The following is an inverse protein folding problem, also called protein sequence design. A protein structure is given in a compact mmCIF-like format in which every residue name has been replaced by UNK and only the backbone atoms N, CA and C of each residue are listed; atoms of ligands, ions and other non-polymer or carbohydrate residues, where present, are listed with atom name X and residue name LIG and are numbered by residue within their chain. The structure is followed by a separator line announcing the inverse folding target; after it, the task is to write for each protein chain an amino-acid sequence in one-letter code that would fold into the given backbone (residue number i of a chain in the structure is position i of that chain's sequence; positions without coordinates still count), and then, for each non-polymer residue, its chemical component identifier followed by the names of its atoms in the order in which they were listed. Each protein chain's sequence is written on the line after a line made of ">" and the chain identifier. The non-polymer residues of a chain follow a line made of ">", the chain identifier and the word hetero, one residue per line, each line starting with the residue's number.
data_IF_916483340911
#
_entry.id   IF_916483340911
#
_cell.length_a   1.000
_cell.length_b   1.000
_cell.length_c   1.000
_cell.angle_alpha   90.00
_cell.angle_beta   90.00
_cell.angle_gamma   90.00
#
_symmetry.space_group_name_H-M   'P 1'
#
loop_
_entity.id
_entity.type
_entity.pdbx_description
1 polymer ?
#
# COMPACT_ATOMS: atom_id res chain seq x y z
N UNK A 1 -12.96 -2.44 12.47
CA UNK A 1 -12.35 -2.02 11.40
C UNK A 1 -10.64 -2.17 12.53
N UNK A 2 -10.21 -1.01 13.44
CA UNK A 2 -9.23 -1.18 13.88
C UNK A 2 -8.01 -2.23 14.42
N UNK A 3 -9.01 -3.36 14.92
CA UNK A 3 -8.35 -4.57 14.99
C UNK A 3 -7.53 -4.94 13.96
N UNK A 4 -8.41 -4.90 12.81
CA UNK A 4 -7.72 -5.19 11.73
C UNK A 4 -6.67 -4.97 10.92
N UNK A 5 -6.65 -3.48 10.90
CA UNK A 5 -5.54 -2.59 10.88
C UNK A 5 -4.61 -2.92 11.55
N UNK A 6 -4.54 -3.65 12.53
CA UNK A 6 -3.14 -3.38 13.60
C UNK A 6 -1.98 -4.62 13.00
N UNK A 7 -2.57 -5.52 11.55
CA UNK A 7 -1.67 -6.15 10.73
C UNK A 7 -1.77 -5.61 9.55
N UNK A 8 -2.84 -4.82 9.46
CA UNK A 8 -2.96 -5.36 7.93
C UNK A 8 -3.69 -3.28 7.35
N UNK A 9 -2.56 -2.85 6.98
CA UNK A 9 -2.69 -1.55 6.73
C UNK A 9 -4.06 -0.98 5.52
N UNK A 10 -4.08 -1.57 4.62
CA UNK A 10 -4.51 -1.96 3.38
C UNK A 10 -6.19 -3.02 3.83
N UNK A 11 -6.90 -2.71 4.30
CA UNK A 11 -7.77 -3.62 4.46
C UNK A 11 -9.28 -3.75 3.70
N UNK A 12 -9.01 -2.65 3.36
CA UNK A 12 -10.65 -2.50 1.96
C UNK A 12 -9.89 -3.30 0.53
N UNK A 13 -8.15 -3.19 0.36
CA UNK A 13 -7.66 -3.11 -0.65
C UNK A 13 -7.88 -5.08 -1.21
N UNK A 14 -7.31 -5.08 0.69
CA UNK A 14 -7.03 -7.08 0.57
C UNK A 14 -8.36 -8.18 0.57
N UNK A 15 -9.32 -7.11 0.96
CA UNK A 15 -10.73 -7.69 1.16
C UNK A 15 -11.45 -7.73 -0.82
N UNK A 16 -10.52 -7.44 -1.57
CA UNK A 16 -11.01 -7.36 -3.18
C UNK A 16 -9.79 -8.09 -3.93
N UNK A 17 -8.59 -8.09 -3.82
CA UNK A 17 -7.73 -8.72 -4.95
C UNK A 17 -6.76 -9.76 -4.06
N UNK A 18 -6.74 -9.68 -2.45
CA UNK A 18 -6.12 -10.57 -2.12
C UNK A 18 -6.09 -12.48 -2.90
N UNK A 19 -5.21 -13.39 -2.65
CA UNK A 19 -5.08 -14.42 -3.14
C UNK A 19 -5.40 -15.31 -2.00
N UNK A 20 -5.95 -14.90 -0.85
CA UNK A 20 -6.03 -15.63 0.65
C UNK A 20 -5.55 -16.79 0.59
N UNK A 21 -4.29 -17.28 0.66
CA UNK A 21 -4.13 -18.57 0.85
C UNK A 21 -4.19 -19.36 2.26
N UNK A 22 -4.49 -18.29 3.17
CA UNK A 22 -5.22 -18.62 4.53
C UNK A 22 -6.48 -19.05 4.22
N UNK A 23 -7.40 -18.92 3.34
CA UNK A 23 -8.43 -20.19 2.86
C UNK A 23 -8.21 -21.48 2.59
N UNK A 24 -7.26 -21.52 1.91
CA UNK A 24 -6.07 -22.94 1.46
C UNK A 24 -6.28 -23.60 2.44
N UNK A 25 -5.24 -22.79 3.29
CA UNK A 25 -4.74 -22.96 4.92
C UNK A 25 -5.40 -23.75 5.86
N UNK A 26 -6.65 -23.22 5.63
CA UNK A 26 -7.99 -23.16 7.20
C UNK A 26 -8.21 -24.82 7.38
N UNK A 27 -8.34 -25.16 8.35
CA UNK A 27 -8.43 -26.87 8.74
C UNK A 27 -10.04 -26.76 8.92
N UNK A 28 -10.86 -25.83 9.16
CA UNK A 28 -12.16 -25.90 9.19
C UNK A 28 -12.58 -26.66 7.97
N UNK A 29 -11.71 -26.82 6.47
CA UNK A 29 -12.01 -27.30 5.31
C UNK A 29 -11.98 -28.88 6.14
N UNK A 30 -11.61 -29.53 6.75
CA UNK A 30 -11.57 -30.54 6.84
C UNK A 30 -12.62 -31.28 7.73
N UNK A 31 -13.55 -30.25 8.46
CA UNK A 31 -14.56 -30.52 8.85
C UNK A 31 -16.34 -30.20 7.95
N UNK A 32 -15.81 -29.08 7.26
CA UNK A 32 -16.87 -28.30 6.38
C UNK A 32 -15.96 -27.65 5.55
N UNK A 33 -16.86 -26.35 5.12
CA UNK A 33 -16.24 -24.91 3.80
C UNK A 33 -15.32 -24.55 4.64
N UNK A 34 -14.18 -24.11 4.06
CA UNK A 34 -12.85 -23.02 5.27
C UNK A 34 -13.96 -21.51 5.25
N UNK A 35 -13.22 -20.99 6.63
CA UNK A 35 -13.95 -19.70 6.43
C UNK A 35 -13.34 -18.30 5.35
N UNK A 36 -14.50 -18.08 5.11
CA UNK A 36 -14.56 -16.81 3.75
C UNK A 36 -13.89 -15.56 4.62
N UNK A 37 -12.53 -15.55 4.85
CA UNK A 37 -11.46 -14.83 5.73
C UNK A 37 -11.79 -13.45 4.42
N UNK A 38 -10.91 -13.87 3.20
CA UNK A 38 -11.36 -12.69 2.18
C UNK A 38 -12.05 -11.67 2.33
N UNK A 39 -13.33 -12.08 2.09
CA UNK A 39 -14.76 -11.95 2.57
C UNK A 39 -15.36 -11.04 3.92
N UNK A 40 -15.05 -11.79 4.64
CA UNK A 40 -15.09 -10.98 5.54
C UNK A 40 -14.03 -9.80 6.34
N UNK A 41 -12.38 -9.86 5.56
CA UNK A 41 -11.63 -9.02 5.41
C UNK A 41 -12.43 -7.83 4.42
N UNK A 42 -13.13 -8.00 3.56
CA UNK A 42 -13.38 -6.61 2.49
C UNK A 42 -14.90 -6.20 3.43
N UNK A 43 -16.08 -7.28 4.15
CA UNK A 43 -17.09 -6.70 4.77
C UNK A 43 -17.22 -5.73 5.98
N UNK A 44 -15.80 -5.63 6.66
CA UNK A 44 -16.00 -4.91 7.70
C UNK A 44 -15.36 -3.15 7.40
N UNK A 45 -14.70 -2.84 6.69
CA UNK A 45 -14.41 -1.76 5.83
C UNK A 45 -15.43 -1.19 4.91
N UNK A 46 -16.30 -1.93 4.52
CA UNK A 46 -17.06 -1.70 3.60
C UNK A 46 -18.56 -1.08 4.87
N UNK A 47 -18.88 -2.02 5.87
CA UNK A 47 -20.43 -1.51 6.44
C UNK A 47 -19.38 -0.80 8.01
N UNK A 48 -18.12 -0.49 8.12
CA UNK A 48 -18.14 0.04 9.30
C UNK A 48 -17.79 1.81 8.65
N UNK A 49 -18.68 2.86 8.94
CA UNK A 49 -18.05 3.84 8.60
C UNK A 49 -16.50 4.87 8.87
N UNK A 50 -16.17 5.59 8.08
CA UNK A 50 -14.99 5.87 7.98
C UNK A 50 -15.07 6.64 8.53
N UNK A 51 -13.54 6.69 10.05
CA UNK A 51 -13.27 7.42 10.66
C UNK A 51 -11.75 8.00 10.94
N UNK A 52 -11.68 9.22 10.22
CA UNK A 52 -9.97 9.27 10.26
C UNK A 52 -9.23 9.33 11.61
N UNK A 53 -8.58 8.71 11.74
CA UNK A 53 -7.55 8.75 12.72
C UNK A 53 -6.93 9.57 12.93
N UNK A 54 -6.96 10.25 14.41
CA UNK A 54 -6.37 11.06 15.02
C UNK A 54 -5.03 10.96 14.51
N UNK A 55 -4.21 11.76 14.14
CA UNK A 55 -2.72 12.25 14.02
C UNK A 55 -1.79 12.06 14.65
N UNK A 56 -0.58 11.13 13.94
CA UNK A 56 0.27 10.56 15.35
C UNK A 56 1.45 11.93 15.47
N UNK A 57 1.68 12.06 16.44
CA UNK A 57 2.76 13.23 16.65
C UNK A 57 4.46 12.14 16.41
N UNK A 58 5.02 12.55 15.97
CA UNK A 58 6.64 12.30 15.54
C UNK A 58 7.21 12.49 17.40
N UNK A 59 7.55 10.81 17.41
CA UNK A 59 8.17 11.11 18.65
C UNK A 59 9.71 10.65 18.56
N UNK A 60 10.00 9.77 17.24
CA UNK A 60 11.23 9.95 16.81
C UNK A 60 12.28 11.20 16.03
N UNK A 61 13.25 11.64 16.67
CA UNK A 61 13.68 12.78 15.94
C UNK A 61 14.50 12.50 14.16
N UNK A 62 14.46 10.62 13.86
CA UNK A 62 14.53 10.56 12.45
C UNK A 62 13.52 10.72 12.07
N UNK A 63 13.55 10.56 10.47
CA UNK A 63 12.68 10.88 9.38
C UNK A 63 13.04 9.87 8.67
N UNK A 64 12.28 8.90 7.77
CA UNK A 64 12.64 7.80 6.73
C UNK A 64 11.81 8.55 5.47
N UNK A 65 12.16 8.55 4.37
CA UNK A 65 12.00 8.49 3.13
C UNK A 65 11.58 7.47 2.38
N UNK A 66 10.44 6.97 1.72
CA UNK A 66 10.14 5.97 1.23
C UNK A 66 9.91 6.10 -0.20
N UNK A 67 10.54 5.70 -1.41
CA UNK A 67 10.50 5.98 -2.98
C UNK A 67 9.72 4.68 -3.66
N UNK A 68 8.37 5.16 -3.85
CA UNK A 68 7.15 4.17 -4.63
C UNK A 68 5.99 4.23 -3.57
N UNK A 69 4.92 4.77 -3.64
CA UNK A 69 3.49 4.57 -3.29
C UNK A 69 2.66 3.59 -3.53
N UNK A 70 3.48 1.86 -4.11
CA UNK A 70 2.54 1.10 -4.00
C UNK A 70 2.49 0.02 -2.64
N UNK A 71 1.60 -0.80 -2.81
CA UNK A 71 1.56 -1.89 -1.51
C UNK A 71 3.00 -1.80 -0.54
N UNK A 72 3.94 -2.33 -1.28
CA UNK A 72 4.93 -2.22 -0.16
C UNK A 72 5.27 -1.04 0.59
N UNK A 73 5.05 0.28 -0.09
CA UNK A 73 5.64 1.44 0.08
C UNK A 73 4.88 1.79 0.81
N UNK A 74 3.60 1.97 0.87
CA UNK A 74 2.27 2.27 1.85
C UNK A 74 2.12 1.48 2.97
N UNK A 75 2.51 0.31 2.97
CA UNK A 75 2.13 -0.71 4.19
C UNK A 75 3.55 -0.28 5.18
N UNK A 76 4.79 -0.13 4.97
CA UNK A 76 6.09 0.45 5.35
C UNK A 76 5.78 1.52 5.99
N UNK A 77 5.07 2.88 5.45
CA UNK A 77 4.88 4.11 5.80
C UNK A 77 3.83 4.03 7.01
N UNK A 78 2.87 2.89 7.01
CA UNK A 78 1.99 2.93 7.79
C UNK A 78 2.49 1.97 9.21
N UNK A 79 3.26 1.63 9.32
CA UNK A 79 4.15 0.84 10.36
C UNK A 79 4.88 1.74 10.91
N UNK A 80 5.89 2.45 9.97
CA UNK A 80 6.95 3.62 10.46
C UNK A 80 6.41 4.49 11.35
N UNK A 81 5.31 5.34 10.72
CA UNK A 81 4.27 6.78 11.57
C UNK A 81 4.16 5.75 12.97
N UNK A 82 3.51 4.67 12.91
CA UNK A 82 2.95 4.09 13.99
C UNK A 82 4.31 3.65 15.41
N UNK A 83 5.41 3.77 14.34
CA UNK A 83 6.43 3.85 15.44
C UNK A 83 7.09 5.14 15.70
N UNK A 84 6.48 6.24 15.70
CA UNK A 84 6.60 7.54 15.81
C UNK A 84 7.97 8.42 14.69
N UNK A 85 8.37 7.67 13.89
CA UNK A 85 8.81 7.81 12.71
C UNK A 85 8.36 9.17 11.94
N UNK A 86 9.30 10.44 11.46
CA UNK A 86 8.47 10.71 10.31
C UNK A 86 8.86 10.21 9.35
N UNK A 87 7.37 10.49 8.14
CA UNK A 87 7.36 9.25 7.08
C UNK A 87 7.34 10.05 5.37
N UNK A 88 7.78 10.36 4.40
CA UNK A 88 7.33 10.91 3.58
C UNK A 88 7.54 10.35 2.32
N UNK A 89 6.55 10.31 1.72
CA UNK A 89 6.46 8.56 0.74
C UNK A 89 6.30 9.47 -0.97
N UNK A 90 7.76 9.45 -1.79
CA UNK A 90 7.97 9.75 -3.01
C UNK A 90 7.43 9.18 -3.84
N UNK A 91 6.24 9.85 -5.14
CA UNK A 91 5.41 8.75 -6.01
C UNK A 91 6.11 9.62 -7.34
N UNK A 92 6.39 8.82 -8.24
CA UNK A 92 6.49 9.19 -9.49
C UNK A 92 5.28 9.49 -10.33
N UNK A 93 4.53 9.18 -10.07
CA UNK A 93 3.35 9.50 -10.60
C UNK A 93 2.04 10.22 -10.12
N UNK A 94 1.45 10.82 -11.05
CA UNK A 94 0.36 11.73 -10.25
C UNK A 94 -0.56 11.85 -9.48
N UNK A 95 -0.67 10.14 -8.77
CA UNK A 95 -1.56 9.08 -8.42
C UNK A 95 -0.84 8.25 -7.30
N UNK A 96 -0.95 8.16 -5.98
CA UNK A 96 -0.45 7.29 -5.14
C UNK A 96 -1.47 6.05 -5.56
N UNK A 97 -0.81 4.76 -4.88
CA UNK A 97 -0.71 3.18 -5.20
C UNK A 97 -0.35 2.24 -5.81
N UNK A 98 0.45 2.91 -6.55
CA UNK A 98 1.11 1.71 -7.78
C UNK A 98 0.68 1.35 -8.44
N UNK A 99 0.78 -0.06 -8.55
CA UNK A 99 0.21 -1.00 -9.38
C UNK A 99 -1.04 -1.74 -8.90
N UNK A 100 -1.62 -1.06 -7.79
CA UNK A 100 -2.98 -1.08 -7.45
C UNK A 100 -3.94 -0.17 -8.21
N UNK A 101 -3.61 1.09 -8.52
CA UNK A 101 -3.81 2.50 -9.34
C UNK A 101 -4.02 1.98 -11.14
N UNK A 102 -2.57 1.42 -11.43
CA UNK A 102 -1.98 1.40 -12.83
C UNK A 102 -2.44 -0.20 -13.18
N UNK A 103 -2.45 -0.60 -12.41
CA UNK A 103 -2.62 -2.12 -12.91
C UNK A 103 -3.79 -3.24 -12.96
N UNK A 104 -4.81 -2.96 -11.76
CA UNK A 104 -6.10 -3.47 -11.23
C UNK A 104 -7.02 -2.45 -11.81
N UNK A 105 -7.97 -3.44 -12.44
CA UNK A 105 -8.74 -2.73 -13.30
C UNK A 105 -9.86 -2.32 -12.53
N UNK A 106 -10.46 -1.53 -12.60
CA UNK A 106 -11.51 -0.66 -11.90
C UNK A 106 -12.50 -1.07 -11.01
N UNK A 107 -13.11 -2.32 -12.28
CA UNK A 107 -14.17 -3.13 -11.71
C UNK A 107 -13.91 -3.74 -10.57
N UNK A 108 -12.50 -4.83 -10.25
CA UNK A 108 -12.19 -5.48 -9.25
C UNK A 108 -11.74 -4.57 -8.23
N UNK A 109 -11.02 -3.55 -8.15
CA UNK A 109 -10.75 -2.79 -7.29
C UNK A 109 -10.91 -0.80 -7.48
N UNK A 110 -12.45 -0.48 -7.32
CA UNK A 110 -12.83 0.70 -7.75
C UNK A 110 -11.73 1.62 -6.75
N UNK A 111 -11.72 2.77 -7.45
CA UNK A 111 -10.42 3.60 -7.09
C UNK A 111 -11.05 4.71 -5.79
N UNK A 112 -12.40 4.88 -5.11
CA UNK A 112 -12.47 4.83 -4.38
C UNK A 112 -12.19 4.69 -2.73
N UNK A 113 -12.40 3.17 -3.04
CA UNK A 113 -12.13 2.23 -2.18
C UNK A 113 -10.32 1.96 -1.96
N UNK A 114 -9.39 2.07 -2.77
CA UNK A 114 -7.90 2.27 -2.68
C UNK A 114 -7.58 3.85 -1.89
N UNK A 115 -9.17 4.40 -2.49
CA UNK A 115 -8.08 6.36 -1.93
C UNK A 115 -8.20 6.45 -0.55
N UNK A 116 -9.36 5.48 0.15
CA UNK A 116 -10.12 5.61 1.44
C UNK A 116 -9.32 4.66 2.48
N UNK A 117 -8.15 3.73 2.38
CA UNK A 117 -6.59 3.28 2.59
C UNK A 117 -5.79 3.80 2.66
N UNK A 118 -5.82 4.79 1.43
CA UNK A 118 -4.52 5.84 1.46
C UNK A 118 -4.97 7.27 2.07
N UNK A 119 -6.66 7.70 1.98
CA UNK A 119 -6.66 8.77 3.24
C UNK A 119 -6.52 8.65 4.39
N UNK A 120 -6.80 6.96 5.17
CA UNK A 120 -6.28 7.09 5.93
C UNK A 120 -4.66 6.66 6.89
N UNK A 121 -3.93 5.99 6.22
CA UNK A 121 -2.65 6.41 6.08
C UNK A 121 -2.12 8.04 6.28
N UNK A 122 -2.39 8.56 5.07
CA UNK A 122 -2.02 10.08 5.24
C UNK A 122 -3.05 11.05 6.48
N UNK A 123 -3.65 10.65 7.22
CA UNK A 123 -4.32 10.81 8.17
C UNK A 123 -3.87 10.49 9.63
N UNK A 124 -3.08 9.68 9.25
CA UNK A 124 -2.06 9.57 10.60
C UNK A 124 -0.74 10.14 10.50
N UNK A 125 -0.30 10.90 9.72
CA UNK A 125 0.52 11.75 9.43
C UNK A 125 1.70 11.56 8.53
N UNK A 126 1.18 10.81 7.54
CA UNK A 126 2.36 10.06 6.50
C UNK A 126 2.22 11.55 5.61
N UNK A 127 2.85 11.73 4.94
CA UNK A 127 3.29 12.67 3.71
C UNK A 127 3.52 12.24 2.64
N UNK A 128 2.44 12.36 1.67
CA UNK A 128 2.76 11.94 0.36
C UNK A 128 3.06 12.85 -0.34
N UNK A 129 3.74 12.71 -1.35
CA UNK A 129 4.54 13.54 -2.32
C UNK A 129 3.88 13.07 -4.12
N UNK A 130 3.45 13.34 -4.43
CA UNK A 130 3.09 12.53 -6.03
C UNK A 130 3.38 13.67 -7.01
N UNK A 131 3.99 13.16 -8.41
CA UNK A 131 4.92 13.87 -9.28
C UNK A 131 6.08 14.19 -8.84
N UNK A 132 6.86 13.18 -8.14
CA UNK A 132 7.87 13.28 -7.50
C UNK A 132 8.78 12.37 -8.01
N UNK A 133 9.23 12.17 -9.06
CA UNK A 133 9.99 11.14 -9.25
C UNK A 133 11.65 11.38 -8.35
N UNK A 134 11.93 10.38 -8.37
CA UNK A 134 13.72 10.09 -7.19
C UNK A 134 14.90 9.90 -8.66
N UNK A 135 15.73 10.07 -8.50
CA UNK A 135 17.10 9.70 -9.60
C UNK A 135 18.04 9.35 -8.32
N UNK A 136 17.66 7.46 -8.41
CA UNK A 136 18.38 6.40 -7.85
C UNK A 136 19.89 7.03 -7.81
N UNK A 137 20.23 7.53 -9.04
CA UNK A 137 21.60 7.82 -9.24
C UNK A 137 22.64 8.68 -8.12
N UNK A 138 21.85 9.79 -7.96
CA UNK A 138 22.47 11.30 -7.41
C UNK A 138 21.65 11.02 -6.11
N UNK A 139 20.41 11.15 -6.02
CA UNK A 139 19.23 11.81 -5.36
C UNK A 139 18.96 11.14 -3.97
N UNK A 140 19.60 9.42 -4.01
CA UNK A 140 19.18 9.14 -2.65
C UNK A 140 20.72 9.67 -1.54
N UNK A 141 21.50 9.77 -1.80
CA UNK A 141 22.84 10.47 -1.16
C UNK A 141 23.17 11.50 -1.01
N UNK A 142 21.61 12.87 -1.93
CA UNK A 142 21.62 14.18 -1.18
C UNK A 142 19.90 13.91 -0.06
N UNK A 143 19.28 12.34 -0.11
CA UNK A 143 18.02 12.56 0.64
C UNK A 143 19.00 12.17 2.15
N UNK A 144 19.98 10.99 1.92
CA UNK A 144 20.51 10.72 3.28
C UNK A 144 20.82 11.06 3.69
N UNK A 145 21.18 11.99 4.96
CA UNK A 145 22.12 12.65 5.89
C UNK A 145 21.54 14.02 5.90
N UNK A 146 21.21 14.72 5.35
CA UNK A 146 20.53 16.16 5.66
C UNK A 146 18.74 15.90 5.87
N UNK A 147 18.05 15.17 5.38
CA UNK A 147 16.55 15.26 5.72
C UNK A 147 16.37 13.89 6.12
N UNK A 148 16.45 12.26 5.79
CA UNK A 148 15.99 11.31 6.19
C UNK A 148 17.33 10.72 6.80
N UNK A 149 16.82 10.08 7.70
CA UNK A 149 17.66 8.82 8.54
C UNK A 149 18.03 8.06 7.71
N UNK A 150 16.83 7.72 7.47
CA UNK A 150 17.00 6.12 6.18
C UNK A 150 16.06 6.53 4.99
N UNK A 151 16.61 5.83 4.00
CA UNK A 151 15.61 5.61 2.39
C UNK A 151 15.00 4.08 2.47
N UNK A 152 13.66 4.16 2.36
CA UNK A 152 13.05 2.88 1.50
C UNK A 152 12.75 2.56 0.56
N UNK A 153 13.48 2.03 -0.36
CA UNK A 153 12.95 1.73 -1.90
C UNK A 153 12.18 0.65 -2.30
N UNK A 154 11.05 1.18 -2.68
CA UNK A 154 10.19 0.09 -2.92
C UNK A 154 9.20 0.45 -4.15
N UNK A 155 9.97 0.62 -5.33
CA UNK A 155 9.66 1.05 -7.06
C UNK A 155 8.93 0.05 -7.65
N UNK A 156 8.86 -1.16 -7.31
CA UNK A 156 7.95 -2.37 -7.75
C UNK A 156 8.55 -2.26 -9.22
N UNK A 157 7.47 -3.11 -9.92
CA UNK A 157 7.61 -3.65 -11.23
C UNK A 157 7.05 -2.64 -12.29
N UNK A 158 7.51 -1.69 -13.35
CA UNK A 158 6.85 -1.15 -13.94
C UNK A 158 7.19 -1.71 -15.29
N UNK A 159 7.77 -2.25 -15.79
CA UNK A 159 8.57 -2.76 -16.95
C UNK A 159 7.18 -4.08 -17.45
N UNK A 160 6.39 -3.67 -18.28
CA UNK A 160 5.51 -4.96 -18.97
C UNK A 160 6.44 -6.32 -19.46
N UNK A 161 6.26 -7.15 -19.47
CA UNK A 161 7.12 -8.03 -20.22
C UNK A 161 6.17 -8.84 -21.05
N UNK A 162 6.26 -8.45 -22.43
CA UNK A 162 5.78 -8.93 -23.64
C UNK A 162 5.34 -10.27 -23.39
N UNK A 163 4.56 -11.25 -23.60
CA UNK A 163 4.23 -12.79 -23.52
C UNK A 163 4.58 -13.14 -25.01
N UNK A 164 5.61 -14.35 -24.32
CA UNK A 164 5.76 -14.97 -25.45
C UNK A 164 4.51 -15.91 -26.56
N UNK A 165 3.56 -15.39 -26.37
CA UNK A 165 2.52 -15.83 -27.17
C UNK A 165 2.50 -15.95 -28.77
N UNK A 166 1.43 -17.01 -29.77
CA UNK A 166 1.39 -16.45 -30.81
C UNK A 166 0.23 -15.09 -31.35
N UNK A 167 1.05 -14.35 -32.17
CA UNK A 167 0.47 -12.91 -32.64
C UNK A 167 0.64 -11.78 -31.61
N UNK A 168 1.51 -11.69 -30.46
CA UNK A 168 1.88 -11.08 -29.77
C UNK A 168 2.91 -9.92 -30.67
N UNK A 169 3.12 -10.49 -31.95
CA UNK A 169 3.99 -9.15 -32.84
C UNK A 169 3.30 -8.88 -34.09
N UNK A 170 2.06 -8.85 -33.99
CA UNK A 170 1.08 -8.50 -34.67
C UNK A 170 1.10 -6.85 -34.40
N UNK A 171 0.70 -5.89 -35.68
CA UNK A 171 0.33 -4.81 -35.35
C UNK A 171 -0.87 -4.56 -35.43
#
# INVERSE_FOLDING_TARGET
>A
LELIRRNMPLPSVCGRVCLHPCETACRRKDVEEPIAIMALKGFVPDNVPYDAPAKIEQSQDQKVAIIGSGPAGLAAAYDLIRMGYGVTVFEALSVAGGMMVVGVPEHRLPREVLKRDIDYIQALGVEIKTDSPVDLGKGLDDMLGEAYGAVLLSLGAHRGQKPSIPGTNLE
#
